data_IF_243643812374
#
_entry.id   IF_243643812374
#
_cell.length_a   1.000
_cell.length_b   1.000
_cell.length_c   1.000
_cell.angle_alpha   90.00
_cell.angle_beta   90.00
_cell.angle_gamma   90.00
#
_symmetry.space_group_name_H-M   'P 1'
#
loop_
_entity.id
_entity.type
_entity.pdbx_description
1 polymer ?
#
# COMPACT_ATOMS: atom_id res chain seq x y z
N UNK A 1 -9.10 -8.93 -14.91
CA UNK A 1 -9.45 -9.46 -13.61
C UNK A 1 -7.82 -9.06 -12.98
N UNK A 2 -6.59 -9.61 -13.56
CA UNK A 2 -5.12 -9.08 -12.57
C UNK A 2 -4.77 -7.57 -13.41
N UNK A 3 -5.43 -6.82 -14.20
CA UNK A 3 -5.01 -5.49 -14.57
C UNK A 3 -5.97 -4.75 -13.44
N UNK A 4 -7.04 -4.68 -12.85
CA UNK A 4 -8.11 -4.23 -11.55
C UNK A 4 -7.69 -4.45 -10.10
N UNK A 5 -6.91 -5.88 -10.13
CA UNK A 5 -6.13 -5.92 -9.06
C UNK A 5 -4.94 -5.19 -8.67
N UNK A 6 -3.98 -5.05 -9.84
CA UNK A 6 -2.68 -3.86 -9.98
C UNK A 6 -3.16 -2.44 -9.86
N UNK A 7 -4.33 -1.71 -10.81
CA UNK A 7 -5.06 -0.65 -10.47
C UNK A 7 -5.14 -0.42 -9.00
N UNK A 8 -5.70 -1.48 -8.13
CA UNK A 8 -6.17 -1.48 -6.94
C UNK A 8 -5.31 -0.92 -5.87
N UNK A 9 -4.33 -2.20 -6.23
CA UNK A 9 -2.53 -2.01 -5.33
C UNK A 9 -2.12 -0.69 -5.42
N UNK A 10 -2.40 0.21 -6.27
CA UNK A 10 -1.60 1.22 -6.94
C UNK A 10 -2.35 2.32 -5.89
N UNK A 11 -3.79 2.54 -6.44
CA UNK A 11 -4.85 3.35 -5.59
C UNK A 11 -4.50 3.54 -4.42
N UNK A 12 -4.55 2.21 -3.52
CA UNK A 12 -4.29 2.59 -2.27
C UNK A 12 -3.04 2.61 -1.84
N UNK A 13 -2.01 2.46 -2.50
CA UNK A 13 -0.79 2.90 -2.21
C UNK A 13 -0.66 4.35 -2.24
N UNK A 14 -1.49 4.92 -3.14
CA UNK A 14 -1.30 6.54 -3.72
C UNK A 14 -2.50 7.27 -2.31
N UNK A 15 -3.46 6.57 -1.93
CA UNK A 15 -3.92 6.88 -0.60
C UNK A 15 -3.71 6.32 0.29
N UNK A 16 -3.00 5.53 1.31
CA UNK A 16 -1.81 5.41 2.22
C UNK A 16 -0.53 6.52 1.92
N UNK A 17 0.17 7.01 1.15
CA UNK A 17 0.90 8.11 0.63
C UNK A 17 -0.18 9.72 0.83
N UNK A 18 -0.93 10.03 0.37
CA UNK A 18 -1.76 10.81 0.48
C UNK A 18 -2.67 10.69 2.19
N UNK A 19 -3.04 10.29 2.53
CA UNK A 19 -2.93 9.48 4.72
C UNK A 19 -1.29 10.23 5.03
N UNK A 20 -0.74 9.46 4.33
CA UNK A 20 0.59 10.08 5.67
C UNK A 20 0.78 11.85 5.26
N UNK A 21 1.14 12.10 3.77
CA UNK A 21 0.91 13.57 3.49
C UNK A 21 0.27 14.33 4.54
N UNK A 22 -1.31 14.54 4.46
CA UNK A 22 -2.06 14.67 5.22
C UNK A 22 -1.89 15.44 6.78
N UNK A 23 -1.65 13.43 6.81
CA UNK A 23 -1.62 14.06 8.60
C UNK A 23 -0.33 14.08 8.79
N UNK A 24 0.50 14.55 8.28
CA UNK A 24 2.19 15.02 8.45
C UNK A 24 1.72 17.06 8.50
N UNK A 25 0.95 17.08 7.41
CA UNK A 25 0.51 18.74 7.14
C UNK A 25 -0.49 19.20 8.16
N UNK A 26 -1.48 18.47 8.86
CA UNK A 26 -2.14 18.77 9.71
C UNK A 26 -1.96 17.87 11.19
N UNK A 27 -0.61 17.54 11.34
CA UNK A 27 -0.01 17.36 12.94
C UNK A 27 -0.82 16.08 13.24
N UNK A 28 -1.89 14.81 12.59
CA UNK A 28 -2.79 13.87 13.04
C UNK A 28 -1.46 12.62 12.75
N UNK A 29 -0.58 12.52 13.76
CA UNK A 29 0.18 11.32 13.92
C UNK A 29 -0.89 9.85 13.67
N UNK A 30 -2.46 9.51 13.80
CA UNK A 30 -2.70 8.43 13.70
C UNK A 30 -3.14 8.18 12.55
N UNK A 31 -3.60 9.39 11.42
CA UNK A 31 -3.40 9.57 9.93
C UNK A 31 -2.16 8.97 9.21
N UNK A 32 -1.01 9.95 9.71
CA UNK A 32 0.32 9.71 9.57
C UNK A 32 0.58 7.83 9.52
N UNK A 33 0.53 7.24 10.66
CA UNK A 33 0.48 5.60 10.92
C UNK A 33 -0.08 5.01 10.27
N UNK A 34 -1.45 5.16 9.29
CA UNK A 34 -2.38 4.75 8.93
C UNK A 34 -1.82 4.34 7.40
N UNK A 35 -1.31 5.73 7.04
CA UNK A 35 -0.76 6.21 6.05
C UNK A 35 0.37 4.64 5.88
N UNK A 36 1.36 4.88 6.63
CA UNK A 36 2.47 4.07 6.39
C UNK A 36 2.31 2.69 6.78
N UNK A 37 1.49 2.25 7.62
CA UNK A 37 0.50 0.95 7.63
C UNK A 37 0.58 0.66 6.74
N UNK A 38 -0.43 0.71 6.01
CA UNK A 38 -1.41 0.69 4.43
C UNK A 38 0.34 0.55 3.42
N UNK A 39 1.02 1.18 3.11
CA UNK A 39 1.94 1.52 2.46
C UNK A 39 3.00 -0.21 3.01
N UNK A 40 3.27 -0.48 4.14
CA UNK A 40 4.23 -1.38 4.45
C UNK A 40 3.53 -3.01 3.72
N UNK A 41 2.31 -2.82 4.26
CA UNK A 41 0.64 -3.81 4.30
C UNK A 41 0.51 -4.24 2.42
N UNK A 42 0.84 -3.10 1.72
CA UNK A 42 1.10 -3.11 0.24
C UNK A 42 2.40 -4.13 -0.30
N UNK A 43 3.30 -3.01 -0.24
CA UNK A 43 4.58 -3.91 -0.48
C UNK A 43 4.39 -5.31 0.17
N UNK A 44 4.32 -5.48 1.81
CA UNK A 44 4.43 -7.04 2.05
C UNK A 44 3.62 -7.86 1.31
N UNK A 45 2.28 -7.98 0.97
CA UNK A 45 1.19 -8.38 -0.12
C UNK A 45 2.06 -8.66 -1.31
N UNK A 46 2.52 -7.57 -1.81
CA UNK A 46 3.16 -7.40 -3.32
C UNK A 46 4.06 -8.70 -3.78
N UNK A 47 5.18 -8.24 -2.47
CA UNK A 47 6.80 -9.52 -2.21
C UNK A 47 6.12 -10.98 -1.67
N UNK A 48 4.65 -10.87 -1.53
CA UNK A 48 4.53 -12.11 -1.28
C UNK A 48 3.98 -12.80 -2.27
N UNK A 49 2.83 -11.95 -2.97
CA UNK A 49 2.57 -12.52 -4.10
C UNK A 49 3.53 -13.14 -5.44
N UNK A 50 4.42 -12.13 -5.39
CA UNK A 50 6.03 -12.14 -6.36
C UNK A 50 7.02 -13.35 -5.47
N UNK A 51 6.98 -14.00 -4.51
CA UNK A 51 7.74 -14.89 -4.47
C UNK A 51 6.83 -16.16 -4.38
N UNK A 52 5.15 -15.51 -4.22
CA UNK A 52 4.44 -16.90 -4.91
C UNK A 52 4.22 -17.58 -6.27
N UNK A 53 4.57 -16.61 -7.10
CA UNK A 53 4.38 -16.64 -8.22
C UNK A 53 5.55 -17.19 -8.89
N UNK A 54 7.00 -16.92 -8.03
CA UNK A 54 8.28 -17.54 -8.92
C UNK A 54 8.19 -18.62 -8.02
N UNK A 55 7.62 -19.16 -7.19
CA UNK A 55 7.86 -20.23 -6.84
C UNK A 55 6.70 -21.21 -7.19
N UNK A 56 5.63 -20.91 -7.82
CA UNK A 56 4.88 -21.81 -8.69
C UNK A 56 5.21 -22.07 -9.74
N UNK A 57 6.73 -22.12 -10.32
CA UNK A 57 6.75 -22.47 -11.90
C UNK A 57 7.42 -23.70 -11.52
#
# INVERSE_FOLDING_TARGET
MAEEQKAKAKAEQAKGKAKETVGRAVGNERLTAEGRAEQSKGDARQAKEKTKDVFKH
#
